data_IF_441202992024
#
_entry.id   IF_441202992024
#
_cell.length_a   1.000
_cell.length_b   1.000
_cell.length_c   1.000
_cell.angle_alpha   90.00
_cell.angle_beta   90.00
_cell.angle_gamma   90.00
#
_symmetry.space_group_name_H-M   'P 1'
#
loop_
_entity.id
_entity.type
_entity.pdbx_description
1 polymer ?
#
# COMPACT_ATOMS: atom_id res chain seq x y z
N UNK A 1 -10.11 63.72 37.19
CA UNK A 1 -9.30 64.69 35.82
C UNK A 1 -8.54 62.83 35.72
N UNK A 2 -9.05 62.14 34.82
CA UNK A 2 -7.72 60.72 34.82
C UNK A 2 -8.57 60.25 33.58
N UNK A 3 -7.33 60.24 32.36
CA UNK A 3 -7.86 59.72 30.62
C UNK A 3 -7.51 58.24 31.52
N UNK A 4 -7.99 57.51 30.44
CA UNK A 4 -7.90 57.14 29.00
C UNK A 4 -8.92 56.17 28.44
N UNK A 5 -9.38 56.64 27.77
CA UNK A 5 -10.28 56.02 26.72
C UNK A 5 -9.53 54.82 26.15
N UNK A 6 -9.30 53.39 26.00
CA UNK A 6 -9.16 52.48 25.13
C UNK A 6 -10.02 51.68 24.40
N UNK A 7 -10.08 52.11 23.58
CA UNK A 7 -9.73 51.13 21.67
C UNK A 7 -11.07 50.28 21.72
N UNK A 8 -11.75 50.70 21.68
CA UNK A 8 -12.66 48.64 20.71
C UNK A 8 -11.43 48.58 19.54
N UNK A 9 -11.97 47.65 19.16
CA UNK A 9 -11.27 47.35 17.49
C UNK A 9 -9.71 45.97 17.34
N UNK A 10 -10.69 44.72 17.43
CA UNK A 10 -10.63 44.06 15.96
C UNK A 10 -8.74 43.43 15.62
N UNK A 11 -8.89 42.23 15.37
CA UNK A 11 -7.77 41.45 14.71
C UNK A 11 -7.58 39.91 15.32
N UNK A 12 -7.89 39.19 15.30
CA UNK A 12 -7.65 37.61 14.31
C UNK A 12 -8.24 37.06 14.58
N UNK A 13 -9.34 35.61 13.48
CA UNK A 13 -9.73 34.41 13.56
C UNK A 13 -8.52 33.68 13.63
N UNK A 14 -8.22 32.85 13.94
CA UNK A 14 -7.12 31.56 14.13
C UNK A 14 -7.00 31.44 12.83
N UNK A 15 -6.53 31.56 11.94
CA UNK A 15 -6.00 31.20 10.47
C UNK A 15 -5.89 29.89 10.62
N UNK A 16 -6.38 28.88 9.41
CA UNK A 16 -6.34 27.51 9.17
C UNK A 16 -5.38 27.64 8.95
N UNK A 17 -4.90 26.30 9.68
CA UNK A 17 -3.18 26.07 9.85
C UNK A 17 -3.36 25.26 8.29
N UNK A 18 -2.49 25.94 7.32
CA UNK A 18 -2.53 25.57 6.02
C UNK A 18 -1.64 24.22 6.17
N UNK A 19 -2.72 23.00 6.20
CA UNK A 19 -1.88 21.58 6.03
C UNK A 19 -0.77 21.78 5.27
N UNK A 20 0.24 21.52 5.34
CA UNK A 20 1.43 21.69 3.98
C UNK A 20 1.35 20.19 4.01
N UNK A 21 -0.05 19.42 3.67
CA UNK A 21 0.43 17.92 3.47
C UNK A 21 1.25 18.02 2.55
N UNK A 22 2.24 17.01 2.07
CA UNK A 22 3.28 16.67 1.09
C UNK A 22 2.36 17.02 0.08
N UNK A 23 2.78 17.42 -0.83
CA UNK A 23 1.86 17.78 -2.52
C UNK A 23 1.44 16.47 -2.50
N UNK A 24 0.08 16.69 -2.91
CA UNK A 24 -0.42 15.03 -3.04
C UNK A 24 -0.51 14.74 -4.43
N UNK A 25 0.60 14.27 -4.80
CA UNK A 25 0.90 13.70 -5.93
C UNK A 25 0.46 12.70 -6.19
N UNK A 26 -0.66 13.15 -7.20
CA UNK A 26 -1.92 11.95 -8.04
C UNK A 26 -1.39 10.17 -7.63
N UNK A 27 -1.81 9.48 -7.47
CA UNK A 27 -0.84 8.39 -6.98
C UNK A 27 -1.32 7.51 -8.31
N UNK A 28 -2.35 8.15 -9.26
CA UNK A 28 -2.27 7.33 -10.88
C UNK A 28 -1.58 7.73 -11.79
N UNK A 29 -0.73 9.31 -11.34
CA UNK A 29 -0.09 10.21 -12.42
C UNK A 29 1.80 9.46 -12.02
N UNK A 30 1.70 9.28 -10.71
CA UNK A 30 3.34 8.93 -10.20
C UNK A 30 3.18 7.26 -10.39
N UNK A 31 2.05 6.22 -10.80
CA UNK A 31 1.60 4.90 -11.25
C UNK A 31 2.05 4.83 -12.66
N UNK A 32 1.77 5.42 -13.28
CA UNK A 32 1.86 5.73 -14.81
C UNK A 32 2.83 6.63 -15.34
N UNK A 33 3.81 7.60 -14.27
CA UNK A 33 5.09 7.57 -14.62
C UNK A 33 6.13 6.69 -14.23
N UNK A 34 5.90 6.10 -13.59
CA UNK A 34 6.86 4.90 -13.16
C UNK A 34 6.68 3.53 -14.45
N UNK A 35 5.51 3.34 -14.72
CA UNK A 35 4.88 2.60 -15.87
C UNK A 35 5.72 2.62 -16.92
N UNK A 36 5.28 3.72 -17.46
CA UNK A 36 6.57 4.46 -18.67
C UNK A 36 7.71 4.57 -18.50
N UNK A 37 8.57 4.95 -17.22
CA UNK A 37 10.08 4.86 -17.04
C UNK A 37 10.35 2.94 -17.68
N UNK A 38 9.49 2.36 -16.74
CA UNK A 38 9.99 0.86 -16.90
C UNK A 38 9.91 0.55 -18.22
N UNK A 39 9.12 0.90 -19.34
CA UNK A 39 8.71 0.53 -20.70
C UNK A 39 9.45 0.93 -21.49
N UNK A 40 10.17 2.49 -20.94
CA UNK A 40 11.32 2.87 -21.88
C UNK A 40 12.82 2.01 -21.87
N UNK A 41 13.42 1.65 -20.49
CA UNK A 41 14.28 0.91 -20.12
C UNK A 41 13.99 -0.69 -20.57
N UNK A 42 12.84 -1.35 -21.00
CA UNK A 42 12.79 -2.18 -21.63
C UNK A 42 12.86 -2.19 -23.33
N UNK A 43 12.72 -1.26 -23.75
CA UNK A 43 12.87 -1.07 -25.26
C UNK A 43 12.13 -2.04 -26.04
N UNK A 44 12.07 -2.27 -27.08
CA UNK A 44 11.34 -2.95 -28.16
C UNK A 44 11.85 -4.05 -28.07
N UNK A 45 11.19 -5.27 -27.41
CA UNK A 45 11.80 -6.37 -27.08
C UNK A 45 11.90 -7.15 -28.29
N UNK A 46 13.52 -6.78 -28.92
CA UNK A 46 13.29 -7.67 -29.83
C UNK A 46 13.49 -9.84 -29.30
N UNK A 47 13.00 -10.14 -30.58
CA UNK A 47 12.63 -11.63 -30.11
C UNK A 47 13.82 -12.48 -30.01
N UNK A 48 13.42 -13.39 -28.51
CA UNK A 48 14.34 -14.09 -28.26
C UNK A 48 15.23 -14.61 -27.92
N UNK A 49 15.49 -14.69 -26.56
CA UNK A 49 16.39 -15.40 -26.05
C UNK A 49 16.24 -16.58 -25.45
N UNK A 50 16.22 -17.59 -25.50
CA UNK A 50 15.68 -18.75 -24.85
C UNK A 50 17.08 -18.87 -23.98
N UNK A 51 16.77 -20.21 -22.71
CA UNK A 51 17.33 -20.64 -21.99
C UNK A 51 17.52 -20.24 -20.53
N UNK A 52 17.44 -20.59 -19.24
CA UNK A 52 18.16 -20.71 -18.13
C UNK A 52 17.77 -19.89 -16.92
N UNK A 53 16.55 -19.72 -16.48
CA UNK A 53 16.26 -19.75 -15.54
C UNK A 53 14.51 -20.42 -15.06
N UNK A 54 14.52 -21.60 -15.33
CA UNK A 54 13.14 -22.62 -14.72
C UNK A 54 13.77 -22.87 -13.86
N UNK A 55 13.84 -22.79 -12.70
CA UNK A 55 14.46 -23.45 -11.44
C UNK A 55 13.51 -22.70 -9.82
N UNK A 56 12.97 -21.75 -10.32
CA UNK A 56 11.85 -21.54 -9.39
C UNK A 56 10.62 -20.80 -9.86
N UNK A 57 9.88 -21.06 -10.79
CA UNK A 57 9.11 -21.02 -11.46
C UNK A 57 8.16 -22.08 -10.53
N UNK A 58 7.11 -22.13 -9.64
CA UNK A 58 6.37 -22.96 -9.26
C UNK A 58 5.65 -23.24 -10.06
N UNK A 59 5.34 -24.97 -10.43
CA UNK A 59 4.73 -25.50 -11.84
C UNK A 59 3.26 -24.30 -12.11
N UNK A 60 3.29 -23.87 -13.30
CA UNK A 60 1.92 -22.72 -13.54
C UNK A 60 1.10 -23.73 -13.46
N UNK A 61 0.18 -23.77 -12.19
CA UNK A 61 -0.84 -24.76 -11.99
C UNK A 61 -1.33 -24.58 -13.46
N UNK A 62 -1.60 -25.72 -13.77
CA UNK A 62 -2.31 -26.01 -14.78
C UNK A 62 -3.56 -25.14 -14.71
N UNK A 63 -3.88 -23.99 -15.57
CA UNK A 63 -4.74 -23.11 -16.07
C UNK A 63 -5.62 -23.53 -15.60
N UNK A 64 -6.43 -24.30 -14.59
CA UNK A 64 -7.69 -24.83 -14.17
C UNK A 64 -8.23 -24.02 -14.71
N UNK A 65 -9.13 -24.91 -15.80
CA UNK A 65 -9.48 -24.02 -16.68
C UNK A 65 -11.52 -23.47 -16.48
N UNK A 66 -11.55 -22.84 -14.79
CA UNK A 66 -12.18 -22.95 -13.94
C UNK A 66 -12.96 -24.10 -13.33
N UNK A 67 -12.34 -25.03 -13.79
CA UNK A 67 -13.05 -26.44 -13.90
C UNK A 67 -12.92 -27.40 -13.06
N UNK A 68 -11.45 -27.89 -12.55
CA UNK A 68 -11.06 -28.03 -11.30
C UNK A 68 -11.25 -27.32 -10.24
N UNK A 69 -11.85 -28.16 -8.74
CA UNK A 69 -11.75 -27.63 -7.65
C UNK A 69 -10.70 -27.21 -7.29
N UNK A 70 -9.80 -26.39 -7.04
CA UNK A 70 -8.70 -25.73 -6.21
C UNK A 70 -8.60 -26.19 -4.59
N UNK A 71 -7.63 -26.34 -3.94
CA UNK A 71 -7.49 -25.91 -2.50
C UNK A 71 -7.98 -24.41 -2.09
N UNK A 72 -8.99 -24.50 -1.23
CA UNK A 72 -9.00 -22.70 -1.10
C UNK A 72 -7.77 -22.27 -0.61
N UNK A 73 -7.02 -22.92 0.60
CA UNK A 73 -5.75 -21.80 0.37
C UNK A 73 -4.91 -21.76 -0.63
N UNK A 74 -4.75 -22.52 -1.92
CA UNK A 74 -3.93 -22.53 -2.85
C UNK A 74 -4.94 -21.28 -3.66
N UNK A 75 -6.02 -21.08 -3.82
CA UNK A 75 -7.11 -20.59 -4.49
C UNK A 75 -6.87 -19.08 -3.86
N UNK A 76 -6.70 -18.64 -2.92
CA UNK A 76 -6.82 -17.42 -2.08
C UNK A 76 -5.37 -17.09 -1.84
N UNK A 77 -4.26 -17.69 -2.00
CA UNK A 77 -2.63 -17.16 -2.28
C UNK A 77 -2.68 -16.98 -3.51
N UNK A 78 -3.35 -17.70 -4.82
CA UNK A 78 -3.41 -17.39 -6.11
C UNK A 78 -3.58 -15.80 -6.29
N UNK A 79 -4.73 -15.76 -5.66
CA UNK A 79 -6.00 -13.86 -5.56
C UNK A 79 -4.83 -13.59 -4.93
N UNK A 80 -4.14 -13.74 -3.54
CA UNK A 80 -3.41 -12.83 -3.41
C UNK A 80 -2.12 -12.13 -3.91
N UNK A 81 -1.50 -13.30 -4.68
CA UNK A 81 -0.48 -12.46 -5.40
C UNK A 81 -0.67 -12.02 -6.93
N UNK A 82 -2.08 -12.36 -6.96
CA UNK A 82 -2.66 -12.02 -8.47
C UNK A 82 -3.17 -9.80 -7.93
N UNK A 83 -3.21 -9.97 -7.37
CA UNK A 83 -3.98 -8.47 -6.71
C UNK A 83 -2.49 -7.92 -5.81
N UNK A 84 -1.22 -8.22 -6.09
CA UNK A 84 -0.12 -7.96 -5.24
C UNK A 84 -0.09 -7.46 -3.70
N UNK A 85 -1.07 -8.18 -2.95
CA UNK A 85 -1.63 -8.02 -1.49
C UNK A 85 -0.61 -8.84 -0.53
N UNK A 86 0.38 -9.56 -1.33
CA UNK A 86 1.23 -10.50 -0.18
C UNK A 86 1.83 -9.41 1.31
N UNK A 87 2.38 -8.41 0.85
CA UNK A 87 2.60 -7.35 1.55
C UNK A 87 1.41 -6.91 2.87
N UNK A 88 0.56 -6.57 2.54
CA UNK A 88 -0.87 -6.60 2.93
C UNK A 88 -1.11 -7.64 3.97
N UNK A 89 -1.47 -8.77 3.27
CA UNK A 89 -1.82 -10.12 4.19
C UNK A 89 -1.04 -10.28 5.08
N UNK A 90 0.39 -10.23 4.30
CA UNK A 90 1.55 -9.94 5.91
C UNK A 90 1.22 -9.18 7.10
N UNK A 91 1.05 -8.02 6.79
CA UNK A 91 0.74 -6.80 8.34
C UNK A 91 -0.43 -7.70 8.32
N UNK A 92 -1.91 -7.97 7.88
CA UNK A 92 -2.65 -8.52 8.25
C UNK A 92 -2.65 -10.08 9.24
N UNK A 93 -1.72 -10.70 9.34
CA UNK A 93 -1.46 -11.75 10.13
C UNK A 93 -0.79 -11.72 10.75
N UNK A 94 -0.21 -10.44 10.84
CA UNK A 94 0.88 -10.41 12.11
C UNK A 94 -0.03 -9.29 13.17
N UNK A 95 -1.28 -8.74 12.44
CA UNK A 95 -1.93 -7.83 13.40
C UNK A 95 -3.23 -8.86 13.73
N UNK A 96 -3.75 -9.85 13.20
CA UNK A 96 -4.53 -11.19 14.04
C UNK A 96 -4.04 -11.91 14.88
N UNK A 97 -2.60 -12.06 15.02
CA UNK A 97 -1.70 -12.72 15.86
C UNK A 97 -0.68 -11.71 16.90
N UNK A 98 -1.37 -11.08 17.23
CA UNK A 98 -0.75 -9.37 18.01
C UNK A 98 -0.75 -10.31 19.32
N UNK A 99 -1.85 -10.69 19.63
CA UNK A 99 -1.24 -10.96 21.33
C UNK A 99 -0.71 -11.96 22.10
N UNK A 100 -0.37 -13.14 20.30
CA UNK A 100 0.87 -13.76 20.81
C UNK A 100 2.13 -13.40 20.52
N UNK A 101 2.59 -12.34 19.95
CA UNK A 101 3.49 -12.17 19.72
C UNK A 101 4.12 -11.02 21.18
N UNK A 102 3.42 -9.83 21.01
CA UNK A 102 3.86 -9.23 22.22
C UNK A 102 3.05 -9.60 23.84
N UNK A 103 2.46 -10.22 23.55
CA UNK A 103 1.50 -11.02 24.96
C UNK A 103 0.09 -10.00 25.13
N UNK A 104 -0.40 -10.70 26.45
CA UNK A 104 -1.96 -10.14 26.54
C UNK A 104 -1.72 -8.69 26.95
N UNK A 105 -0.80 -8.08 28.00
CA UNK A 105 -0.20 -7.12 29.25
C UNK A 105 -0.50 -6.08 27.93
N UNK A 106 0.76 -6.35 26.98
CA UNK A 106 0.81 -4.81 26.12
C UNK A 106 -0.08 -4.95 24.89
N UNK A 107 -0.84 -5.92 24.88
CA UNK A 107 -1.49 -5.93 23.39
C UNK A 107 -2.87 -4.93 24.06
N UNK A 108 -3.10 -4.96 25.15
CA UNK A 108 -4.16 -4.54 25.91
C UNK A 108 -4.69 -3.11 25.85
N UNK A 109 -2.97 -2.89 26.02
CA UNK A 109 -2.66 -0.98 25.76
C UNK A 109 -2.84 -0.34 24.79
N UNK A 110 -2.09 -0.99 23.91
CA UNK A 110 -2.70 -0.72 22.57
C UNK A 110 -4.15 -0.71 21.53
N UNK A 111 -4.56 -0.56 21.83
CA UNK A 111 -5.66 0.08 21.01
C UNK A 111 -6.02 1.32 20.10
N UNK A 112 -5.47 1.46 19.02
CA UNK A 112 -5.94 2.65 18.18
C UNK A 112 -7.40 2.81 18.01
#
# INVERSE_FOLDING_TARGET
MSADDTGDETGADPAPLAEVGPPLVDPAQAALARARAHARQQGPAREASSSSTYKRRPPAAQLSNGRDPMLLGSAVDGMVAELGWEHQAAVGAITGRWVEIVGAEVADHVTA
#
